data_IF_332535507425
#
_entry.id   IF_332535507425
#
_cell.length_a   1.000
_cell.length_b   1.000
_cell.length_c   1.000
_cell.angle_alpha   90.00
_cell.angle_beta   90.00
_cell.angle_gamma   90.00
#
_symmetry.space_group_name_H-M   'P 1'
#
loop_
_entity.id
_entity.type
_entity.pdbx_description
1 polymer ?
#
# COMPACT_ATOMS: atom_id res chain seq x y z
N UNK A 1 5.35 -17.17 -12.58
CA UNK A 1 3.59 -16.51 -13.14
C UNK A 1 3.98 -15.39 -13.31
N UNK A 2 3.34 -14.57 -14.45
CA UNK A 2 3.99 -13.37 -15.13
C UNK A 2 2.16 -12.44 -14.35
N UNK A 3 3.02 -11.44 -13.64
CA UNK A 3 1.81 -10.89 -12.87
C UNK A 3 1.54 -9.47 -13.98
N UNK A 4 -0.32 -9.50 -14.41
CA UNK A 4 -0.83 -8.78 -15.31
C UNK A 4 -1.70 -7.81 -14.80
N UNK A 5 -1.32 -6.19 -14.89
CA UNK A 5 -1.80 -5.25 -14.43
C UNK A 5 -3.08 -5.16 -15.40
N UNK A 6 -4.46 -4.98 -14.75
CA UNK A 6 -5.95 -5.27 -16.11
C UNK A 6 -7.00 -4.56 -15.14
N UNK A 7 -7.76 -4.00 -15.86
CA UNK A 7 -8.99 -3.40 -15.65
C UNK A 7 -9.72 -4.49 -14.77
N UNK A 8 -10.16 -3.75 -13.86
CA UNK A 8 -11.65 -5.02 -13.22
C UNK A 8 -12.78 -5.45 -14.26
N UNK A 9 -13.27 -4.67 -15.06
CA UNK A 9 -13.88 -4.84 -16.39
C UNK A 9 -12.95 -5.99 -17.04
N UNK A 10 -11.83 -5.94 -17.93
CA UNK A 10 -11.58 -6.58 -18.24
C UNK A 10 -10.91 -7.85 -17.36
N UNK A 11 -10.68 -8.18 -16.35
CA UNK A 11 -11.10 -9.23 -15.90
C UNK A 11 -12.28 -10.01 -15.43
N UNK A 12 -13.35 -9.30 -15.57
CA UNK A 12 -14.58 -9.65 -15.91
C UNK A 12 -15.35 -10.13 -16.98
N UNK A 13 -14.58 -10.30 -17.92
CA UNK A 13 -14.96 -10.00 -19.31
C UNK A 13 -13.85 -11.96 -19.73
N UNK A 14 -12.44 -11.63 -19.51
CA UNK A 14 -11.97 -13.01 -19.48
C UNK A 14 -12.68 -14.15 -18.62
N UNK A 15 -13.08 -13.73 -17.42
CA UNK A 15 -13.53 -14.86 -16.35
C UNK A 15 -15.28 -15.27 -16.99
N UNK A 16 -15.81 -14.63 -17.87
CA UNK A 16 -17.32 -14.76 -18.28
C UNK A 16 -18.18 -14.61 -17.15
N UNK A 17 -18.04 -13.72 -16.26
CA UNK A 17 -18.78 -13.04 -14.96
C UNK A 17 -19.86 -12.51 -15.49
N UNK A 18 -20.82 -13.21 -15.54
CA UNK A 18 -22.35 -12.64 -15.82
C UNK A 18 -23.30 -11.64 -14.86
N UNK A 19 -22.77 -11.85 -13.72
CA UNK A 19 -23.07 -11.19 -12.18
C UNK A 19 -22.83 -9.74 -12.26
N UNK A 20 -23.64 -8.78 -12.16
CA UNK A 20 -23.45 -7.32 -12.09
C UNK A 20 -22.84 -7.19 -10.78
N UNK A 21 -22.91 -8.26 -10.00
CA UNK A 21 -22.37 -7.72 -8.15
C UNK A 21 -21.30 -9.19 -7.82
N UNK A 22 -19.81 -9.01 -7.35
CA UNK A 22 -19.23 -9.93 -7.13
C UNK A 22 -18.19 -9.58 -6.09
N UNK A 23 -17.84 -10.05 -4.94
CA UNK A 23 -17.51 -9.95 -3.78
C UNK A 23 -16.36 -9.79 -3.97
N UNK A 24 -15.33 -8.59 -3.81
CA UNK A 24 -13.86 -8.75 -3.73
C UNK A 24 -13.76 -8.46 -2.41
N UNK A 25 -12.48 -9.77 -1.99
CA UNK A 25 -12.34 -9.70 -0.59
C UNK A 25 -10.70 -8.65 -0.94
N UNK A 26 -10.53 -7.46 0.02
CA UNK A 26 -9.31 -7.13 -0.04
C UNK A 26 -8.68 -6.78 1.11
N UNK A 27 -7.63 -7.97 1.77
CA UNK A 27 -7.12 -7.77 3.15
C UNK A 27 -6.30 -6.79 2.76
N UNK A 28 -6.22 -5.92 4.52
CA UNK A 28 -5.47 -4.47 4.05
C UNK A 28 -4.00 -5.04 4.20
N UNK A 29 -3.08 -4.37 3.87
CA UNK A 29 -1.65 -4.29 4.17
C UNK A 29 -1.37 -5.17 5.94
N UNK A 30 -1.63 -3.02 6.16
CA UNK A 30 -1.58 -3.18 7.92
C UNK A 30 -2.72 -3.78 8.61
N UNK A 31 -2.79 -4.25 9.80
CA UNK A 31 -3.57 -4.60 10.20
C UNK A 31 -4.78 -3.59 11.20
N UNK A 32 -3.56 -2.30 11.34
CA UNK A 32 -4.10 -1.02 11.96
C UNK A 32 -4.54 0.16 11.30
N UNK A 33 -4.73 -0.06 9.95
CA UNK A 33 -4.72 1.13 8.96
C UNK A 33 -6.10 -0.16 8.42
N UNK A 34 -7.44 0.53 9.00
CA UNK A 34 -8.37 0.31 8.12
C UNK A 34 -8.59 0.88 6.29
N UNK A 35 -9.08 0.29 5.49
CA UNK A 35 -9.46 0.66 3.79
C UNK A 35 -10.17 1.71 4.09
N UNK A 36 -10.51 2.13 5.07
CA UNK A 36 -11.59 3.41 5.31
C UNK A 36 -10.81 4.45 5.81
N UNK A 37 -9.80 4.63 6.15
CA UNK A 37 -8.66 5.19 6.98
C UNK A 37 -8.45 6.38 5.50
N UNK A 38 -8.59 7.42 5.56
CA UNK A 38 -8.16 8.48 4.90
C UNK A 38 -6.83 8.75 4.59
N UNK A 39 -5.57 8.26 4.80
CA UNK A 39 -4.51 7.93 4.30
C UNK A 39 -3.90 6.46 4.16
N UNK A 40 -4.88 5.77 3.90
CA UNK A 40 -4.82 4.20 3.47
C UNK A 40 -3.84 3.89 2.53
N UNK A 41 -4.21 4.74 0.98
CA UNK A 41 -3.88 4.69 0.47
C UNK A 41 -2.45 5.74 0.07
N UNK A 42 -2.32 6.26 0.53
CA UNK A 42 -0.66 6.85 0.80
C UNK A 42 0.43 5.80 1.76
N UNK A 43 -0.37 5.76 2.71
CA UNK A 43 0.31 4.43 3.58
C UNK A 43 0.90 2.92 2.74
N UNK A 44 -0.46 2.41 2.25
CA UNK A 44 0.26 1.97 0.63
C UNK A 44 1.17 1.91 -0.21
N UNK A 45 0.86 3.45 -1.01
CA UNK A 45 1.97 3.64 -1.83
C UNK A 45 3.36 4.25 -1.85
N UNK A 46 3.42 4.45 0.00
CA UNK A 46 4.69 5.00 0.46
C UNK A 46 5.51 3.56 0.99
N UNK A 47 4.72 2.50 0.99
CA UNK A 47 5.50 1.25 1.57
C UNK A 47 5.94 0.57 0.48
N UNK A 48 5.17 0.22 -0.81
CA UNK A 48 5.05 -0.28 -1.91
C UNK A 48 6.45 0.43 -2.84
N UNK A 49 6.62 1.67 -2.65
CA UNK A 49 7.79 2.48 -2.95
C UNK A 49 9.16 2.21 -1.90
N UNK A 50 9.09 1.21 -1.29
CA UNK A 50 9.81 1.41 0.00
C UNK A 50 10.71 2.43 0.65
N UNK A 51 9.37 3.39 0.90
CA UNK A 51 9.94 4.86 1.52
C UNK A 51 10.06 4.08 3.28
N UNK A 52 8.45 3.71 3.47
CA UNK A 52 8.24 3.14 5.10
C UNK A 52 7.97 1.88 5.08
N UNK A 53 8.33 1.44 6.06
CA UNK A 53 7.56 -0.38 6.38
C UNK A 53 6.76 -0.18 7.48
N UNK A 54 6.18 0.28 7.92
CA UNK A 54 5.18 0.32 9.30
C UNK A 54 6.29 0.58 10.62
N UNK A 55 5.64 0.09 11.48
CA UNK A 55 6.40 -0.05 13.28
C UNK A 55 6.35 -1.37 13.33
N UNK A 56 5.61 -2.39 12.42
CA UNK A 56 6.19 -4.06 12.87
C UNK A 56 6.03 -4.55 11.23
N UNK A 57 6.25 -5.59 11.34
CA UNK A 57 5.74 -6.51 10.06
C UNK A 57 4.22 -6.61 9.28
N UNK A 58 3.28 -5.84 10.63
CA UNK A 58 1.72 -6.29 9.96
C UNK A 58 1.56 -5.07 10.49
N UNK A 59 1.69 -3.78 11.12
CA UNK A 59 1.16 -2.73 11.78
C UNK A 59 2.22 -1.34 11.23
N UNK A 60 1.71 -0.61 10.56
CA UNK A 60 1.94 0.35 10.57
C UNK A 60 2.17 2.01 11.24
N UNK A 61 1.26 1.83 12.52
CA UNK A 61 1.38 3.25 13.42
C UNK A 61 1.14 4.23 13.28
N UNK A 62 -0.33 4.65 12.84
CA UNK A 62 -0.30 5.48 12.10
C UNK A 62 -0.43 7.13 12.68
N UNK A 63 -0.99 6.70 14.22
CA UNK A 63 -0.70 7.86 14.91
C UNK A 63 0.51 8.14 16.14
N UNK A 64 1.64 6.95 15.74
CA UNK A 64 2.62 7.23 16.70
C UNK A 64 3.78 8.59 15.63
N UNK A 65 4.24 9.23 16.81
CA UNK A 65 5.58 10.09 15.82
C UNK A 65 6.47 9.40 15.50
N UNK A 66 7.18 9.89 14.39
CA UNK A 66 8.46 9.75 13.31
C UNK A 66 9.53 10.94 14.29
N UNK A 67 10.35 9.57 14.49
CA UNK A 67 11.57 10.60 14.98
C UNK A 67 12.19 11.27 13.64
N UNK A 68 13.19 12.31 14.04
CA UNK A 68 13.86 12.97 13.09
C UNK A 68 14.71 12.38 12.07
N UNK A 69 15.83 11.37 13.05
CA UNK A 69 16.10 10.88 11.99
C UNK A 69 15.39 9.46 11.05
N UNK A 70 14.44 8.96 11.34
CA UNK A 70 13.27 8.24 10.68
C UNK A 70 13.08 9.57 9.38
N UNK A 71 12.01 10.64 10.00
CA UNK A 71 12.17 11.14 8.69
C UNK A 71 12.96 11.78 7.81
N UNK A 72 14.68 11.92 8.00
CA UNK A 72 15.26 12.01 7.25
C UNK A 72 15.73 10.54 6.09
N UNK A 73 15.68 9.12 6.78
CA UNK A 73 15.78 8.50 6.13
C UNK A 73 14.70 8.42 5.32
N UNK A 74 13.36 8.57 5.49
CA UNK A 74 12.20 8.45 4.51
C UNK A 74 12.38 9.55 3.37
N UNK A 75 13.03 10.90 3.47
CA UNK A 75 13.11 11.80 2.41
C UNK A 75 14.31 11.14 1.71
N UNK A 76 15.52 10.72 2.29
CA UNK A 76 16.47 9.66 1.35
C UNK A 76 16.29 9.25 0.51
N UNK A 77 15.72 8.06 0.90
CA UNK A 77 14.60 7.15 -0.18
C UNK A 77 13.46 7.59 -0.85
N UNK A 78 12.64 8.94 -0.68
CA UNK A 78 11.51 9.38 -1.29
C UNK A 78 12.29 9.96 -2.59
N UNK A 79 13.36 10.75 -2.29
CA UNK A 79 14.05 11.33 -3.18
C UNK A 79 15.14 10.94 -3.75
N UNK A 80 15.34 9.98 -3.49
CA UNK A 80 16.26 8.72 -4.50
C UNK A 80 18.00 9.67 -3.89
N UNK A 81 18.20 10.53 -2.87
CA UNK A 81 18.95 10.93 -2.43
C UNK A 81 20.73 9.77 -2.31
N UNK A 82 22.06 10.02 -2.87
CA UNK A 82 23.66 9.31 -2.63
C UNK A 82 23.51 9.24 -1.18
N UNK A 83 22.97 8.35 -0.56
CA UNK A 83 23.36 7.88 0.60
C UNK A 83 25.00 8.02 0.39
N UNK A 84 26.01 8.99 1.18
CA UNK A 84 27.39 9.15 1.04
C UNK A 84 28.42 8.18 1.34
#
# INVERSE_FOLDING_TARGET
>A
PATVTTTGTAVRDALGLHSSYFDIDVTPRYADVDVGHPFAGEILGLTELGITTGCTETEFCPSDFVTREQMAAFLVRGLTLPTG
#
